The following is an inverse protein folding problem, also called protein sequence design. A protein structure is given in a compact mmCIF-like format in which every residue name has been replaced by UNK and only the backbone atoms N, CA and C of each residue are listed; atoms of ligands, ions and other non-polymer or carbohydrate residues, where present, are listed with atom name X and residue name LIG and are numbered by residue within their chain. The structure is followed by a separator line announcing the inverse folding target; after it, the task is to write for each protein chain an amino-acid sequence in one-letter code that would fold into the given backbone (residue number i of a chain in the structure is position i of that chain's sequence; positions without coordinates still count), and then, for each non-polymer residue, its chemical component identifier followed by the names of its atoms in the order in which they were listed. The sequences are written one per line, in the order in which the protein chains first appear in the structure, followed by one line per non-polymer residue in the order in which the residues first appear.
data_IF_881889922551
#
_entry.id   IF_881889922551
#
_cell.length_a   1.000
_cell.length_b   1.000
_cell.length_c   1.000
_cell.angle_alpha   90.00
_cell.angle_beta   90.00
_cell.angle_gamma   90.00
#
_symmetry.space_group_name_H-M   'P 1'
#
loop_
_entity.id
_entity.type
_entity.pdbx_description
1 polymer ?
#
# COMPACT_ATOMS: atom_id res chain seq x y z
N UNK A 1 -7.85 -20.22 3.83
CA UNK A 1 -8.56 -19.21 3.64
C UNK A 1 -9.34 -18.82 4.99
N UNK A 2 -9.78 -19.77 5.54
CA UNK A 2 -10.49 -19.26 7.35
C UNK A 2 -9.37 -18.62 8.19
N UNK A 3 -8.07 -18.76 8.02
CA UNK A 3 -7.28 -17.89 8.67
C UNK A 3 -7.59 -16.21 8.30
N UNK A 4 -7.33 -15.76 7.19
CA UNK A 4 -7.18 -14.73 6.78
C UNK A 4 -8.47 -13.99 7.30
N UNK A 5 -9.94 -14.71 6.63
CA UNK A 5 -11.12 -14.11 7.42
C UNK A 5 -10.58 -13.25 8.77
N UNK A 6 -10.51 -14.37 9.64
CA UNK A 6 -10.12 -14.17 10.97
C UNK A 6 -9.47 -13.13 10.94
N UNK A 7 -8.23 -12.80 10.90
CA UNK A 7 -6.81 -12.07 10.67
C UNK A 7 -7.81 -10.59 10.09
N UNK A 8 -8.75 -10.59 9.54
CA UNK A 8 -8.94 -9.58 9.02
C UNK A 8 -10.30 -9.08 9.53
N UNK A 9 -11.59 -9.87 10.07
CA UNK A 9 -12.40 -9.86 11.49
C UNK A 9 -11.58 -8.95 12.45
N UNK A 10 -10.40 -9.78 13.22
CA UNK A 10 -9.78 -9.14 14.33
C UNK A 10 -9.19 -7.54 13.94
N UNK A 11 -9.13 -7.29 13.06
CA UNK A 11 -8.49 -5.93 12.67
C UNK A 11 -9.39 -5.00 12.79
N UNK A 12 -10.71 -5.47 11.76
CA UNK A 12 -11.70 -4.65 11.63
C UNK A 12 -12.31 -3.99 12.62
N UNK A 13 -12.16 -5.14 14.55
CA UNK A 13 -13.15 -4.84 15.34
C UNK A 13 -12.06 -3.71 16.38
N UNK A 14 -10.79 -3.32 15.97
CA UNK A 14 -9.81 -2.32 16.40
C UNK A 14 -9.70 -1.05 15.48
N UNK A 15 -10.36 -1.01 14.56
CA UNK A 15 -9.68 0.05 13.73
C UNK A 15 -11.11 1.30 13.96
N UNK A 16 -10.32 2.57 13.23
CA UNK A 16 -11.12 3.61 13.15
C UNK A 16 -12.63 3.56 12.49
N UNK A 17 -14.05 4.16 12.11
CA UNK A 17 -14.90 3.58 11.77
C UNK A 17 -14.59 4.13 9.98
N UNK A 18 -13.66 5.38 10.38
CA UNK A 18 -13.50 5.68 8.75
C UNK A 18 -12.97 4.77 7.84
N UNK A 19 -11.61 3.65 8.26
CA UNK A 19 -11.42 2.40 7.17
C UNK A 19 -12.17 1.20 8.09
N UNK A 20 -13.64 0.96 8.97
CA UNK A 20 -13.90 -0.06 9.13
C UNK A 20 -14.63 -0.17 8.15
N UNK A 21 -15.41 0.38 7.11
CA UNK A 21 -16.01 0.44 5.91
C UNK A 21 -15.13 -0.34 4.82
N UNK A 22 -13.92 -0.16 4.80
CA UNK A 22 -12.55 -0.83 3.32
C UNK A 22 -12.54 -2.18 4.19
N UNK A 23 -12.41 -2.38 5.40
CA UNK A 23 -11.91 -3.55 5.92
C UNK A 23 -13.89 -4.63 5.56
N UNK A 24 -14.89 -3.72 6.07
CA UNK A 24 -16.02 -4.86 5.75
C UNK A 24 -16.11 -5.10 4.23
N UNK A 25 -16.06 -4.68 3.61
CA UNK A 25 -15.58 -4.49 2.16
C UNK A 25 -15.42 -5.71 1.48
N UNK A 26 -13.78 -6.10 2.37
CA UNK A 26 -12.80 -6.70 1.91
C UNK A 26 -12.97 -8.52 2.27
N UNK A 27 -13.92 -8.23 3.80
CA UNK A 27 -14.44 -9.03 4.50
C UNK A 27 -15.70 -10.10 3.63
N UNK A 28 -16.08 -9.26 3.17
CA UNK A 28 -17.37 -9.77 2.35
C UNK A 28 -17.30 -10.14 1.04
N UNK A 29 -15.93 -9.58 0.51
CA UNK A 29 -15.48 -10.13 -0.60
C UNK A 29 -14.54 -11.77 -0.51
N UNK A 30 -13.75 -11.65 0.67
CA UNK A 30 -13.23 -12.70 0.47
C UNK A 30 -13.61 -13.96 0.80
N UNK A 31 -14.62 -14.02 1.83
CA UNK A 31 -15.69 -14.75 2.28
C UNK A 31 -16.51 -15.31 1.14
N UNK A 32 -16.79 -14.09 -0.08
CA UNK A 32 -17.65 -14.90 -1.01
C UNK A 32 -16.71 -15.26 -2.33
N UNK A 33 -15.89 -14.68 -2.58
CA UNK A 33 -14.78 -15.39 -3.35
C UNK A 33 -14.39 -16.52 -4.08
N UNK A 34 -14.45 -17.19 -3.65
CA UNK A 34 -14.30 -18.66 -3.08
C UNK A 34 -15.56 -19.36 -4.48
N UNK A 35 -16.80 -19.15 -3.76
CA UNK A 35 -18.14 -19.33 -4.36
C UNK A 35 -18.17 -18.86 -5.81
N UNK A 36 -17.39 -17.76 -6.32
CA UNK A 36 -17.16 -17.11 -7.76
C UNK A 36 -16.55 -18.16 -8.75
N UNK A 37 -15.69 -18.61 -8.10
CA UNK A 37 -14.74 -19.41 -9.15
C UNK A 37 -13.77 -18.93 -10.18
N UNK A 38 -13.55 -17.77 -9.82
CA UNK A 38 -12.54 -16.47 -10.66
C UNK A 38 -11.00 -17.34 -11.06
N UNK A 39 -10.60 -18.23 -10.40
CA UNK A 39 -9.44 -19.02 -9.96
C UNK A 39 -8.89 -19.17 -11.46
N UNK A 40 -7.77 -18.57 -12.57
CA UNK A 40 -7.30 -19.25 -13.98
C UNK A 40 -5.43 -19.75 -13.63
N UNK A 41 -5.65 -20.56 -13.86
CA UNK A 41 -4.00 -20.47 -14.09
C UNK A 41 -3.46 -20.96 -12.55
N UNK A 42 -2.67 -19.95 -11.89
CA UNK A 42 -2.22 -20.43 -10.10
C UNK A 42 -3.40 -20.14 -9.50
N UNK A 43 -3.01 -20.54 -8.44
CA UNK A 43 -4.21 -20.70 -7.22
C UNK A 43 -3.43 -19.09 -6.37
N UNK A 44 -4.32 -17.92 -6.89
CA UNK A 44 -4.46 -17.01 -6.68
C UNK A 44 -5.45 -16.13 -5.49
N UNK A 45 -5.36 -14.93 -4.97
CA UNK A 45 -6.12 -14.33 -4.28
C UNK A 45 -6.00 -12.67 -4.28
N UNK A 46 -6.90 -11.94 -4.52
CA UNK A 46 -6.97 -10.84 -4.26
C UNK A 46 -7.49 -10.04 -3.47
N UNK A 47 -7.14 -9.21 -2.59
CA UNK A 47 -8.00 -8.31 -1.70
C UNK A 47 -7.75 -6.67 -1.47
N UNK A 48 -8.04 -6.02 -0.85
CA UNK A 48 -7.11 -4.70 -0.95
C UNK A 48 -6.83 -4.43 0.82
N UNK A 49 -6.68 -3.90 1.46
CA UNK A 49 -5.53 -3.48 2.91
C UNK A 49 -5.12 -2.79 3.35
N UNK A 50 -4.89 -1.95 4.23
CA UNK A 50 -3.93 -1.17 4.81
C UNK A 50 -2.41 -1.54 4.92
N UNK A 51 -1.46 -0.64 5.95
CA UNK A 51 -0.09 -1.18 6.03
C UNK A 51 -0.34 -2.63 7.34
N UNK A 52 -1.14 -2.54 8.15
CA UNK A 52 -1.54 -3.03 9.10
C UNK A 52 -1.86 -4.60 8.91
N UNK A 53 -2.78 -4.36 7.51
CA UNK A 53 -4.05 -5.89 7.27
C UNK A 53 -2.68 -5.89 6.34
N UNK A 54 -1.96 -5.84 5.59
CA UNK A 54 -0.76 -6.28 4.75
C UNK A 54 0.20 -6.76 5.54
N UNK A 55 0.71 -6.45 6.73
CA UNK A 55 1.54 -7.29 7.26
C UNK A 55 1.32 -8.39 8.11
N UNK A 56 -0.42 -7.77 8.89
CA UNK A 56 -0.55 -9.40 9.60
C UNK A 56 -0.53 -10.65 8.56
N UNK A 57 -1.39 -9.90 7.14
CA UNK A 57 -1.60 -11.34 6.36
C UNK A 57 -0.77 -11.57 6.30
N UNK A 58 0.37 -11.54 5.98
CA UNK A 58 2.21 -11.94 5.62
C UNK A 58 2.61 -12.59 6.09
N UNK A 59 2.34 -12.21 7.56
CA UNK A 59 2.61 -12.52 8.61
C UNK A 59 2.20 -13.85 8.99
N UNK A 60 0.99 -13.91 8.70
CA UNK A 60 0.43 -14.89 9.24
C UNK A 60 0.11 -16.19 7.76
N UNK A 61 0.54 -15.21 6.74
CA UNK A 61 0.57 -16.67 5.80
C UNK A 61 2.16 -17.32 5.96
N UNK A 62 3.33 -16.60 6.44
CA UNK A 62 4.44 -17.33 6.51
C UNK A 62 4.58 -18.35 8.31
N UNK A 63 3.57 -17.75 8.83
CA UNK A 63 3.26 -18.75 9.96
C UNK A 63 2.92 -19.78 9.72
N UNK A 64 1.45 -20.13 9.02
CA UNK A 64 0.87 -21.29 8.45
C UNK A 64 2.15 -22.11 7.43
N UNK A 65 2.87 -21.34 6.88
CA UNK A 65 4.12 -22.20 6.14
C UNK A 65 4.92 -22.90 7.08
N UNK A 66 5.24 -22.10 7.97
CA UNK A 66 6.40 -22.56 9.04
C UNK A 66 5.26 -23.61 10.00
N UNK A 67 4.47 -23.42 10.48
CA UNK A 67 3.74 -24.92 10.53
C UNK A 67 3.42 -25.77 10.02
N UNK A 68 3.15 -26.04 8.82
CA UNK A 68 2.73 -26.65 7.80
C UNK A 68 1.58 -26.80 7.54
N UNK A 69 0.84 -26.03 7.73
CA UNK A 69 -0.92 -25.75 7.32
C UNK A 69 -0.60 -25.20 5.67
N UNK A 70 0.21 -24.93 5.23
CA UNK A 70 0.17 -24.35 3.83
C UNK A 70 1.51 -25.13 3.17
N UNK A 71 0.73 -26.18 2.41
CA UNK A 71 1.75 -26.79 1.61
C UNK A 71 3.48 -26.51 0.87
N UNK A 72 3.83 -25.08 0.71
CA UNK A 72 4.39 -24.57 0.16
C UNK A 72 4.51 -23.29 0.07
N UNK A 73 5.77 -22.32 -0.61
CA UNK A 73 5.82 -21.09 -0.24
C UNK A 73 4.71 -20.44 -0.91
N UNK A 74 4.33 -18.99 -0.43
CA UNK A 74 3.53 -18.34 -1.54
C UNK A 74 3.84 -16.88 -1.48
N UNK A 75 3.88 -16.25 -2.78
CA UNK A 75 4.11 -15.24 -3.17
C UNK A 75 3.05 -14.26 -2.85
N UNK A 76 3.56 -13.30 -1.52
CA UNK A 76 2.82 -11.86 -1.75
C UNK A 76 3.41 -10.75 -3.02
N UNK A 77 2.34 -10.29 -3.80
CA UNK A 77 2.58 -9.44 -4.72
C UNK A 77 1.25 -8.65 -4.79
N UNK A 78 1.02 -7.41 -5.76
CA UNK A 78 0.67 -6.50 -6.19
C UNK A 78 -0.05 -5.93 -7.36
N UNK A 79 -0.80 -5.53 -8.15
CA UNK A 79 -0.82 -4.80 -9.15
C UNK A 79 -0.16 -3.55 -8.61
N UNK A 80 0.06 -2.51 -9.83
CA UNK A 80 0.69 -1.09 -9.67
C UNK A 80 -0.56 -0.11 -9.38
N UNK A 81 -1.26 -0.48 -9.60
CA UNK A 81 -2.60 0.42 -8.94
C UNK A 81 -2.72 -0.02 -7.30
N UNK A 82 -1.71 0.82 -6.89
CA UNK A 82 -1.81 0.64 -5.40
C UNK A 82 -1.21 2.23 -5.04
N UNK A 83 -1.31 2.52 -3.69
CA UNK A 83 -1.09 3.67 -2.99
C UNK A 83 0.11 4.25 -3.24
N UNK A 84 1.38 4.21 -3.52
CA UNK A 84 2.72 4.16 -3.86
C UNK A 84 3.11 4.01 -4.95
N UNK A 85 3.21 2.57 -5.55
CA UNK A 85 3.79 2.02 -6.42
C UNK A 85 3.82 2.96 -7.88
N UNK A 86 2.57 3.53 -8.45
CA UNK A 86 2.45 4.95 -9.07
C UNK A 86 2.33 6.04 -9.37
N UNK A 87 2.80 6.80 -9.69
CA UNK A 87 2.49 8.19 -10.48
C UNK A 87 1.91 8.31 -11.72
N UNK A 88 0.74 8.86 -11.95
CA UNK A 88 -0.23 8.61 -13.00
C UNK A 88 -1.30 9.84 -13.12
N UNK A 89 -0.83 10.69 -13.60
CA UNK A 89 -2.00 12.46 -13.45
C UNK A 89 -3.40 11.84 -14.10
N UNK A 90 -3.11 10.65 -14.65
CA UNK A 90 -5.11 10.67 -15.25
C UNK A 90 -5.51 9.67 -14.35
N UNK A 91 -4.95 9.04 -13.53
CA UNK A 91 -5.71 7.97 -12.81
C UNK A 91 -5.30 7.84 -10.90
N UNK A 92 -3.50 7.27 -10.68
CA UNK A 92 -3.57 6.94 -9.79
C UNK A 92 -3.19 8.24 -8.65
N UNK A 93 -2.41 9.38 -9.13
CA UNK A 93 -2.37 10.50 -8.71
C UNK A 93 -3.34 12.14 -9.00
N UNK A 94 -4.13 11.11 -10.20
CA UNK A 94 -5.51 12.23 -10.50
C UNK A 94 -5.70 13.57 -9.51
N UNK A 95 -5.58 12.52 -7.97
CA UNK A 95 -6.56 13.25 -7.02
C UNK A 95 -5.40 14.54 -6.39
N UNK A 96 -4.15 14.67 -6.75
CA UNK A 96 -3.43 15.12 -6.38
C UNK A 96 -3.30 16.69 -7.16
N UNK A 97 -3.09 18.09 -6.22
CA UNK A 97 -3.43 19.30 -7.31
C UNK A 97 -2.23 20.12 -6.28
N UNK A 98 -1.52 20.38 -5.73
CA UNK A 98 -0.16 20.43 -5.52
C UNK A 98 0.88 21.07 -6.71
N UNK A 99 0.28 20.47 -7.66
CA UNK A 99 1.57 20.22 -8.79
C UNK A 99 1.98 19.05 -9.34
N UNK A 100 2.12 18.34 -8.20
CA UNK A 100 3.44 17.30 -8.30
C UNK A 100 2.25 16.17 -9.35
N UNK A 101 1.42 15.84 -8.91
CA UNK A 101 0.43 14.92 -9.91
C UNK A 101 1.54 14.20 -11.47
N UNK A 102 2.32 15.19 -12.18
CA UNK A 102 2.93 15.06 -12.78
C UNK A 102 4.73 14.77 -13.16
N UNK A 103 4.99 14.27 -11.71
CA UNK A 103 6.04 14.37 -11.05
C UNK A 103 5.89 12.56 -11.18
N UNK A 104 7.15 11.87 -11.21
CA UNK A 104 7.57 10.26 -11.06
C UNK A 104 8.39 9.83 -9.81
N UNK A 105 8.78 11.02 -8.92
CA UNK A 105 9.31 10.54 -7.60
C UNK A 105 9.11 9.61 -6.75
N UNK A 106 7.39 9.45 -6.17
CA UNK A 106 7.23 8.70 -5.58
C UNK A 106 7.43 7.28 -6.22
N UNK A 107 6.63 7.03 -7.15
CA UNK A 107 7.13 5.48 -7.96
C UNK A 107 8.54 4.92 -8.36
N UNK A 108 9.38 6.09 -8.05
CA UNK A 108 10.81 5.31 -8.53
C UNK A 108 11.20 5.39 -7.30
N UNK A 109 11.05 6.25 -6.07
CA UNK A 109 11.66 5.83 -4.61
C UNK A 109 10.50 4.98 -4.31
N UNK A 110 9.12 3.89 -4.64
CA UNK A 110 8.74 3.28 -4.08
C UNK A 110 9.42 1.87 -4.78
N UNK A 111 10.07 2.04 -5.76
CA UNK A 111 10.88 0.70 -6.50
C UNK A 111 12.22 0.37 -5.57
N UNK A 112 13.10 1.69 -5.47
CA UNK A 112 14.20 1.28 -4.77
C UNK A 112 14.05 1.15 -3.55
N UNK A 113 13.05 1.71 -2.42
CA UNK A 113 12.94 1.54 -1.14
C UNK A 113 12.59 -0.03 -1.01
N UNK A 114 11.65 -0.77 -1.59
CA UNK A 114 11.40 -2.24 -2.32
C UNK A 114 12.30 -3.06 -1.94
N UNK A 115 12.95 -2.41 -2.99
CA UNK A 115 14.35 -3.24 -3.38
C UNK A 115 15.35 -3.55 -2.24
N UNK A 116 15.73 -2.29 -1.36
CA UNK A 116 16.79 -2.77 -0.53
C UNK A 116 15.78 -3.21 1.14
N UNK A 117 14.46 -3.43 1.02
CA UNK A 117 14.04 -3.55 1.71
C UNK A 117 13.53 -5.49 2.00
N UNK A 118 13.55 -6.08 1.19
CA UNK A 118 13.59 -7.58 1.28
C UNK A 118 12.44 -7.93 0.15
N UNK A 119 12.20 -7.18 -1.18
CA UNK A 119 11.18 -7.54 -2.30
C UNK A 119 12.19 -9.00 -2.59
N UNK A 120 11.83 -9.76 -3.10
CA UNK A 120 12.42 -11.07 -3.56
C UNK A 120 12.48 -10.63 -4.97
N UNK A 121 11.74 -9.51 -5.86
CA UNK A 121 11.95 -9.16 -6.72
C UNK A 121 11.27 -7.78 -7.04
N UNK A 122 11.28 -6.75 -7.88
CA UNK A 122 11.01 -5.46 -7.72
C UNK A 122 10.99 -4.88 -9.73
N UNK A 123 9.85 -4.16 -9.96
CA UNK A 123 9.60 -4.16 -11.14
C UNK A 123 9.40 -2.40 -11.47
N UNK A 124 9.66 -1.95 -12.46
CA UNK A 124 9.34 -0.13 -12.44
C UNK A 124 9.05 -0.09 -14.91
N UNK A 125 7.87 0.16 -14.20
CA UNK A 125 7.41 0.05 -15.59
C UNK A 125 6.96 1.84 -16.50
N UNK A 126 7.12 2.26 -17.36
CA UNK A 126 6.37 2.92 -18.29
C UNK A 126 5.32 2.31 -19.37
N UNK A 127 4.39 3.00 -19.00
CA UNK A 127 3.37 3.35 -19.35
C UNK A 127 1.83 2.34 -19.03
N UNK A 128 2.26 1.55 -17.77
CA UNK A 128 0.87 0.67 -17.20
C UNK A 128 -0.33 1.45 -16.95
N UNK A 129 -1.10 1.15 -17.39
CA UNK A 129 -2.74 1.54 -17.75
C UNK A 129 -3.43 2.21 -18.54
N UNK A 130 -2.18 3.87 -18.42
CA UNK A 130 -3.10 5.40 -19.50
C UNK A 130 -2.02 5.65 -20.31
N UNK A 131 -1.09 4.50 -20.31
CA UNK A 131 -0.59 4.47 -21.80
C UNK A 131 0.93 5.01 -21.63
N UNK A 132 1.66 4.58 -22.87
CA UNK A 132 3.00 4.67 -22.85
C UNK A 132 3.57 6.31 -22.66
N UNK A 133 4.37 6.64 -21.58
CA UNK A 133 4.74 8.37 -21.62
C UNK A 133 4.07 8.96 -20.61
N UNK A 134 2.75 8.74 -20.14
CA UNK A 134 1.65 8.83 -19.05
C UNK A 134 1.95 8.45 -17.99
N UNK A 135 2.83 7.40 -17.61
CA UNK A 135 2.64 6.97 -16.22
C UNK A 135 3.90 6.68 -16.03
N UNK A 136 4.52 6.16 -14.62
CA UNK A 136 5.50 5.64 -14.22
C UNK A 136 4.97 4.74 -12.39
N UNK A 137 4.97 3.52 -12.78
CA UNK A 137 4.46 2.39 -12.71
C UNK A 137 5.29 1.43 -12.08
N UNK A 138 5.54 1.30 -10.83
CA UNK A 138 6.24 -0.05 -9.75
C UNK A 138 5.35 -1.11 -9.33
N UNK A 139 6.56 -2.42 -9.19
CA UNK A 139 5.50 -3.58 -8.24
C UNK A 139 6.78 -3.98 -7.34
N UNK A 140 6.19 -5.12 -6.84
CA UNK A 140 7.30 -5.97 -6.31
C UNK A 140 6.42 -7.82 -6.45
N UNK A 141 7.57 -8.47 -5.86
CA UNK A 141 7.15 -9.73 -5.15
C UNK A 141 7.65 -10.32 -4.33
N UNK A 142 7.06 -10.71 -3.15
CA UNK A 142 7.99 -10.71 -1.88
C UNK A 142 7.32 -12.56 -1.93
N UNK A 143 8.54 -13.42 -1.71
CA UNK A 143 8.09 -14.83 -1.11
C UNK A 143 8.04 -15.19 0.21
N UNK A 144 6.95 -15.74 0.40
CA UNK A 144 7.18 -16.38 2.23
C UNK A 144 7.75 -17.61 2.12
N UNK A 145 8.28 -17.83 2.89
CA UNK A 145 8.79 -19.39 3.08
C UNK A 145 9.32 -20.38 4.17
N UNK A 146 8.15 -19.39 5.20
CA UNK A 146 8.28 -19.94 6.88
C UNK A 146 9.47 -19.60 7.76
N UNK A 147 10.42 -18.63 6.76
CA UNK A 147 11.40 -18.40 7.55
C UNK A 147 10.97 -17.20 8.49
N UNK A 148 11.99 -17.00 9.68
CA UNK A 148 11.89 -15.78 10.08
C UNK A 148 12.52 -14.59 9.18
N UNK A 149 13.31 -14.79 8.59
CA UNK A 149 14.03 -13.98 7.33
C UNK A 149 12.65 -13.46 6.54
N UNK A 150 12.18 -14.57 5.98
CA UNK A 150 10.67 -13.78 4.87
C UNK A 150 9.68 -13.17 6.16
N UNK A 151 9.27 -13.33 7.25
CA UNK A 151 8.46 -12.29 8.49
C UNK A 151 9.22 -10.99 8.75
N UNK A 152 10.44 -11.12 8.55
CA UNK A 152 11.39 -9.77 9.13
C UNK A 152 11.22 -9.05 7.71
N UNK A 153 11.65 -9.23 6.31
CA UNK A 153 11.47 -8.79 4.95
C UNK A 153 10.00 -8.56 4.75
N UNK A 154 8.85 -8.92 4.87
CA UNK A 154 7.48 -8.84 4.46
C UNK A 154 7.05 -7.24 5.87
N UNK A 155 7.71 -7.63 6.83
CA UNK A 155 7.29 -6.52 8.01
C UNK A 155 7.67 -5.21 7.39
N UNK A 156 9.01 -5.21 7.06
CA UNK A 156 10.17 -4.08 6.38
C UNK A 156 9.53 -3.31 5.01
N UNK A 157 9.46 -4.33 3.99
CA UNK A 157 9.21 -4.15 3.09
C UNK A 157 7.56 -3.33 2.65
N UNK A 158 6.51 -4.02 3.34
CA UNK A 158 5.35 -3.91 3.05
C UNK A 158 5.15 -2.77 3.80
N UNK A 159 5.93 -2.27 5.29
CA UNK A 159 5.76 -1.16 6.04
C UNK A 159 5.74 0.33 4.91
N UNK A 160 7.45 0.18 4.04
CA UNK A 160 7.30 0.90 3.74
C UNK A 160 6.56 1.47 2.06
N UNK A 161 6.38 0.24 1.32
CA UNK A 161 5.44 -0.09 -0.04
C UNK A 161 4.29 0.64 0.49
N UNK A 162 3.78 0.95 1.71
CA UNK A 162 2.44 1.65 1.80
C UNK A 162 2.90 2.99 2.31
N UNK A 163 3.52 3.21 3.17
CA UNK A 163 4.39 4.40 4.05
C UNK A 163 4.10 5.43 3.07
N UNK A 164 5.10 5.19 1.73
CA UNK A 164 5.59 5.91 1.19
C UNK A 164 4.81 7.04 0.05
N UNK A 165 3.85 6.12 -0.22
CA UNK A 165 2.61 6.49 -0.97
C UNK A 165 1.35 7.96 0.00
N UNK A 166 1.53 7.14 0.98
CA UNK A 166 0.91 7.75 2.08
C UNK A 166 1.63 9.24 2.54
N UNK A 167 2.85 9.19 3.00
CA UNK A 167 3.56 9.95 3.11
C UNK A 167 3.44 11.04 2.34
N UNK A 168 3.81 10.90 1.02
CA UNK A 168 3.73 12.01 -0.03
C UNK A 168 2.33 11.99 -0.46
N UNK A 169 0.75 11.65 -0.18
CA UNK A 169 -0.28 11.95 -0.70
C UNK A 169 -0.71 13.20 0.76
N UNK A 170 -0.02 12.77 1.83
CA UNK A 170 -0.49 13.40 3.04
C UNK A 170 0.25 14.96 2.33
N UNK A 171 1.78 15.26 2.30
CA UNK A 171 2.12 16.26 2.02
C UNK A 171 1.45 17.09 0.82
N UNK A 172 1.05 15.73 -0.24
CA UNK A 172 0.10 16.54 -0.91
C UNK A 172 -1.18 16.82 -0.84
N UNK A 173 -1.41 17.01 0.04
CA UNK A 173 -2.94 17.77 0.62
C UNK A 173 -3.64 17.00 1.14
N UNK A 174 -3.70 15.50 0.94
CA UNK A 174 -4.44 14.43 1.40
C UNK A 174 -5.40 13.99 2.63
N UNK A 175 -6.13 14.87 2.75
CA UNK A 175 -6.54 14.25 4.53
C UNK A 175 -6.86 13.11 4.82
N UNK A 176 -7.21 12.24 4.30
CA UNK A 176 -6.93 10.47 4.75
C UNK A 176 -5.62 10.16 5.03
N UNK A 177 -5.10 10.38 4.67
CA UNK A 177 -3.64 10.32 4.33
C UNK A 177 -2.60 11.26 5.43
N UNK A 178 -3.40 12.04 5.52
CA UNK A 178 -2.61 12.57 6.62
C UNK A 178 -3.03 12.26 7.99
N UNK A 179 -3.99 11.96 8.35
CA UNK A 179 -4.60 11.09 9.29
C UNK A 179 -3.57 9.76 9.69
N UNK A 180 -3.85 9.05 8.62
CA UNK A 180 -3.51 8.11 8.29
C UNK A 180 -1.75 7.54 9.28
N UNK A 181 -1.17 8.91 8.25
CA UNK A 181 0.64 8.82 8.35
C UNK A 181 0.30 9.31 9.94
N UNK A 182 -0.15 10.09 10.51
CA UNK A 182 -0.03 10.49 12.11
C UNK A 182 -0.24 9.28 12.68
N UNK A 183 -1.12 8.46 12.30
CA UNK A 183 -1.52 7.06 13.26
C UNK A 183 0.43 6.00 12.86
N UNK A 184 0.39 5.97 11.74
CA UNK A 184 1.33 5.64 11.37
C UNK A 184 2.72 5.54 12.38
N UNK A 185 3.20 7.26 12.37
CA UNK A 185 4.34 8.04 13.25
C UNK A 185 4.30 7.09 14.63
N UNK A 186 2.59 7.58 15.31
CA UNK A 186 2.77 6.76 16.51
C UNK A 186 2.68 5.56 16.98
N UNK A 187 2.63 4.75 16.04
CA UNK A 187 2.78 3.11 16.05
C UNK A 187 4.28 2.91 15.59
N UNK A 188 4.92 3.60 15.12
CA UNK A 188 6.54 3.31 14.67
C UNK A 188 7.14 4.42 14.78
N UNK A 189 7.50 5.03 16.38
CA UNK A 189 8.16 6.18 16.49
C UNK A 189 9.92 6.15 15.36
N UNK A 190 10.16 5.29 14.96
CA UNK A 190 11.64 5.57 13.82
C UNK A 190 10.91 5.97 12.45
N UNK A 191 9.90 6.31 12.47
CA UNK A 191 9.21 6.59 10.76
C UNK A 191 9.08 8.14 11.79
N UNK A 192 9.54 9.03 10.84
CA UNK A 192 9.18 10.71 11.06
C UNK A 192 8.99 11.42 9.52
N UNK A 193 7.84 11.66 9.43
CA UNK A 193 7.86 12.43 7.72
C UNK A 193 7.80 13.79 8.04
N UNK A 194 7.75 14.46 7.27
CA UNK A 194 7.31 15.88 7.15
C UNK A 194 6.00 16.12 6.81
N UNK A 195 5.07 16.70 8.20
CA UNK A 195 4.04 17.08 7.77
C UNK A 195 3.63 18.35 7.32
N UNK A 196 2.72 18.70 6.28
CA UNK A 196 2.30 19.55 5.51
C UNK A 196 1.52 20.44 6.43
N UNK A 197 1.78 21.94 6.42
CA UNK A 197 1.14 23.38 7.06
C UNK A 197 0.11 23.61 6.66
N UNK A 198 -1.27 23.71 6.78
CA UNK A 198 -2.26 24.14 5.85
C UNK A 198 -1.72 26.23 6.14
N UNK A 199 -2.00 26.70 4.61
CA UNK A 199 -1.81 28.29 4.40
C UNK A 199 -3.41 28.72 5.35
N UNK A 200 -2.93 29.88 6.13
CA UNK A 200 -4.07 29.99 6.66
C UNK A 200 -4.33 31.53 6.03
N UNK A 201 -3.69 32.09 5.05
CA UNK A 201 -4.39 33.30 4.28
C UNK A 201 -4.16 32.52 2.32
N UNK A 202 -4.87 32.78 2.59
CA UNK A 202 -4.95 32.05 0.86
C UNK A 202 -4.51 32.95 0.05
N UNK A 203 -4.91 34.29 0.00
CA UNK A 203 -4.66 35.85 -0.15
C UNK A 203 -3.20 36.19 -0.75
N UNK A 204 -2.42 35.41 0.20
CA UNK A 204 -0.91 35.33 0.24
C UNK A 204 -0.20 35.61 -1.24
N UNK A 205 -0.86 34.54 -2.00
CA UNK A 205 -0.66 34.23 -3.38
C UNK A 205 -1.03 35.24 -4.32
N UNK A 206 -1.80 35.96 -4.15
CA UNK A 206 -2.50 36.79 -5.06
C UNK A 206 -2.29 38.27 -4.44
N UNK A 207 -1.40 38.61 -2.88
CA UNK A 207 -0.71 39.71 -3.05
C UNK A 207 0.49 39.46 -3.62
N UNK A 208 1.58 38.42 -3.35
CA UNK A 208 2.52 38.24 -4.39
C UNK A 208 2.96 38.42 -5.70
N UNK A 209 1.69 37.65 -6.61
CA UNK A 209 1.23 37.82 -7.60
C UNK A 209 1.10 39.46 -8.43
N UNK A 210 0.36 40.15 -7.54
CA UNK A 210 -0.20 41.38 -8.03
C UNK A 210 1.12 42.56 -7.93
N UNK A 211 2.44 41.87 -7.27
CA UNK A 211 3.79 43.06 -7.49
C UNK A 211 4.79 42.85 -8.41
#
# INVERSE_FOLDING_TARGET
MNSLLRILEKISANVSDRIKQQYNDNIRWIREAGKHKMVVGSQARILYSDQKGRISIALAINQAIADGKVSGPVVISRDHHDVSGTDSPFRETSNIYDGSAFCADMAVQNFVGDAFRGATWVSLHNGGGVGWGEVINGGFGLVLDGSEDAANRASLMLSWDVSNGVARRCWSGNVNAFETIQQTMKENEQLQVTMPFPVQDEQVLDRALQA
#
